data_IF_402893153243
#
_entry.id   IF_402893153243
#
_cell.length_a   1.000
_cell.length_b   1.000
_cell.length_c   1.000
_cell.angle_alpha   90.00
_cell.angle_beta   90.00
_cell.angle_gamma   90.00
#
_symmetry.space_group_name_H-M   'P 1'
#
loop_
_entity.id
_entity.type
_entity.pdbx_description
1 polymer ?
#
# COMPACT_ATOMS: atom_id res chain seq x y z
N UNK A 1 11.60 -0.42 -10.19
CA UNK A 1 10.92 -1.72 -9.29
C UNK A 1 10.73 -3.14 -10.82
N UNK A 2 10.59 -3.03 -11.62
CA UNK A 2 9.89 -3.81 -12.70
C UNK A 2 9.18 -4.65 -12.22
N UNK A 3 8.59 -4.80 -11.11
CA UNK A 3 7.16 -5.43 -10.99
C UNK A 3 5.76 -4.47 -11.23
N UNK A 4 4.84 -5.55 -11.54
CA UNK A 4 3.79 -4.75 -11.81
C UNK A 4 2.94 -4.29 -10.82
N UNK A 5 2.16 -3.37 -10.43
CA UNK A 5 1.55 -2.87 -9.90
C UNK A 5 0.61 -3.62 -8.83
N UNK A 6 -0.26 -4.21 -9.67
CA UNK A 6 -1.01 -5.55 -9.42
C UNK A 6 -0.49 -6.71 -8.93
N UNK A 7 1.07 -7.26 -9.37
CA UNK A 7 1.82 -8.05 -8.82
C UNK A 7 2.38 -7.56 -7.48
N UNK A 8 2.39 -6.50 -7.10
CA UNK A 8 3.11 -5.88 -5.91
C UNK A 8 1.73 -5.31 -4.66
N UNK A 9 0.68 -5.13 -5.09
CA UNK A 9 -0.47 -4.96 -4.43
C UNK A 9 -0.82 -6.33 -3.65
N UNK A 10 -1.14 -7.11 -4.77
CA UNK A 10 -1.22 -8.53 -4.46
C UNK A 10 -0.25 -9.30 -3.27
N UNK A 11 0.93 -9.47 -3.65
CA UNK A 11 1.78 -9.98 -1.99
C UNK A 11 1.58 -9.02 -1.19
N UNK A 12 1.33 -7.93 -1.20
CA UNK A 12 1.04 -7.16 0.13
C UNK A 12 0.30 -7.47 0.58
N UNK A 13 -1.50 -7.88 -0.02
CA UNK A 13 -2.68 -8.71 0.73
C UNK A 13 -1.97 -9.93 1.02
N UNK A 14 -1.72 -10.65 0.46
CA UNK A 14 -1.12 -11.86 0.97
C UNK A 14 -0.46 -12.10 2.11
N UNK A 15 0.70 -11.50 2.12
CA UNK A 15 1.25 -11.17 3.11
C UNK A 15 0.45 -10.18 4.37
N UNK A 16 -0.95 -10.19 4.49
CA UNK A 16 -1.37 -9.38 5.83
C UNK A 16 -0.75 -8.21 6.09
N UNK A 17 0.20 -6.99 4.60
CA UNK A 17 -0.02 -5.30 4.52
C UNK A 17 -1.04 -5.16 4.37
N UNK A 18 -1.53 -5.60 3.48
CA UNK A 18 -2.47 -4.57 2.83
C UNK A 18 -3.86 -5.29 3.02
N UNK A 19 -5.25 -4.74 2.85
CA UNK A 19 -6.42 -5.30 2.79
C UNK A 19 -6.93 -4.48 1.92
N UNK A 20 -8.31 -5.05 1.23
CA UNK A 20 -9.04 -4.06 0.52
C UNK A 20 -10.63 -3.88 1.16
N UNK A 21 -11.16 -2.58 1.65
CA UNK A 21 -12.28 -2.44 2.69
C UNK A 21 -13.15 -2.76 1.40
N UNK A 22 -14.80 -2.80 2.35
CA UNK A 22 -15.72 -2.88 1.98
C UNK A 22 -16.24 -1.79 0.60
N UNK A 23 -15.46 -0.92 0.21
CA UNK A 23 -15.04 -0.16 -0.60
C UNK A 23 -14.26 -0.33 -1.90
N UNK A 24 -13.54 -1.71 -1.59
CA UNK A 24 -12.75 -1.73 -2.67
C UNK A 24 -11.21 -0.75 -2.40
N UNK A 25 -10.94 -0.17 -1.59
CA UNK A 25 -9.91 0.45 -1.47
C UNK A 25 -8.68 0.08 -0.58
N UNK A 26 -7.84 0.49 -0.71
CA UNK A 26 -6.52 -0.46 -0.13
C UNK A 26 -6.17 0.33 0.69
N UNK A 27 -6.03 -0.69 2.33
CA UNK A 27 -5.83 -0.28 3.81
C UNK A 27 -4.71 -1.49 4.10
N UNK A 28 -4.31 -0.68 5.52
CA UNK A 28 -2.95 -1.33 6.11
C UNK A 28 -3.59 -2.06 7.25
N UNK A 29 -2.86 -3.14 7.24
CA UNK A 29 -3.47 -3.47 8.83
C UNK A 29 -2.87 -2.87 9.76
N UNK A 30 -3.04 -2.62 11.16
CA UNK A 30 -2.65 -1.78 12.02
C UNK A 30 -0.56 -2.80 12.34
N UNK A 31 -0.54 -3.71 12.04
CA UNK A 31 0.52 -4.29 12.25
C UNK A 31 1.36 -4.24 11.55
N UNK A 32 1.50 -3.29 10.37
CA UNK A 32 1.81 -2.42 8.86
C UNK A 32 1.84 -0.82 9.06
N UNK A 33 1.42 -0.49 10.16
CA UNK A 33 1.55 1.08 10.84
C UNK A 33 3.31 1.64 10.64
N UNK A 34 3.55 0.92 10.29
CA UNK A 34 5.43 1.27 10.31
C UNK A 34 5.39 1.66 8.81
N UNK A 35 5.43 0.80 8.08
CA UNK A 35 5.48 1.12 6.86
C UNK A 35 4.30 1.92 5.78
N UNK A 36 3.24 2.12 6.58
CA UNK A 36 1.97 2.89 5.78
C UNK A 36 1.53 3.86 6.85
N UNK A 37 0.91 4.87 6.40
CA UNK A 37 0.03 5.93 6.25
C UNK A 37 -1.26 6.29 5.80
N UNK A 38 -2.47 6.44 6.17
CA UNK A 38 -3.70 7.39 5.71
C UNK A 38 -2.79 8.95 5.35
N UNK A 39 -3.59 9.25 4.24
CA UNK A 39 -3.23 11.14 3.73
C UNK A 39 -4.58 11.05 3.31
N UNK A 40 -4.93 12.20 3.61
CA UNK A 40 -6.44 12.88 3.50
C UNK A 40 -5.95 13.23 2.10
N UNK A 41 -7.39 12.98 0.74
CA UNK A 41 -7.73 14.17 -0.02
C UNK A 41 -8.73 14.39 -0.47
N UNK A 42 -9.15 15.91 -1.40
CA UNK A 42 -10.54 16.20 -2.33
C UNK A 42 -10.16 15.60 -3.31
N UNK A 43 -11.69 14.67 -3.84
CA UNK A 43 -11.75 14.57 -4.77
C UNK A 43 -12.02 15.43 -6.52
N UNK A 44 -10.62 15.79 -6.54
CA UNK A 44 -11.48 16.31 -8.23
C UNK A 44 -12.80 16.75 -9.01
N UNK A 45 -13.09 15.32 -9.18
CA UNK A 45 -14.24 15.43 -9.40
C UNK A 45 -15.49 15.81 -9.04
N UNK A 46 -15.86 15.17 -7.64
CA UNK A 46 -16.85 15.37 -7.01
C UNK A 46 -16.69 16.27 -5.41
N UNK A 47 -15.53 17.08 -5.33
CA UNK A 47 -15.20 17.47 -4.20
C UNK A 47 -15.67 16.70 -2.81
N UNK A 48 -15.70 15.25 -2.60
CA UNK A 48 -16.00 14.62 -1.75
C UNK A 48 -14.39 14.19 -0.84
N UNK A 49 -14.34 14.34 0.61
CA UNK A 49 -13.26 14.41 0.92
C UNK A 49 -12.78 12.85 1.07
N UNK A 50 -11.95 11.98 1.06
CA UNK A 50 -11.30 10.72 1.15
C UNK A 50 -9.67 9.84 1.59
N UNK A 51 -9.83 9.13 1.96
CA UNK A 51 -8.65 8.88 1.89
C UNK A 51 -7.64 7.65 1.83
N UNK A 52 -6.52 7.58 0.99
CA UNK A 52 -5.51 6.74 0.56
C UNK A 52 -4.51 5.86 1.54
N UNK A 53 -4.15 4.96 1.06
CA UNK A 53 -2.97 3.91 1.89
C UNK A 53 -1.66 4.93 1.53
N UNK A 54 -1.03 4.97 1.79
CA UNK A 54 0.80 5.20 1.02
C UNK A 54 1.66 4.91 2.02
N UNK A 55 2.98 4.59 1.14
CA UNK A 55 4.34 3.95 1.51
C UNK A 55 5.05 5.42 2.21
N UNK A 56 4.97 5.06 3.50
CA UNK A 56 6.08 5.98 4.21
C UNK A 56 7.72 5.51 3.70
N UNK A 57 8.66 6.94 4.15
CA UNK A 57 9.85 6.87 3.73
C UNK A 57 10.41 5.35 4.37
N UNK A 58 10.04 5.14 5.50
CA UNK A 58 10.97 3.59 6.21
C UNK A 58 10.01 2.27 5.55
N UNK A 59 8.92 2.52 5.44
CA UNK A 59 8.12 1.58 4.69
C UNK A 59 8.89 1.13 3.13
N UNK A 60 9.58 2.00 2.17
CA UNK A 60 10.14 1.75 1.00
C UNK A 60 11.22 1.13 1.09
N UNK A 61 11.93 1.55 1.90
CA UNK A 61 13.49 0.79 2.21
C UNK A 61 13.28 -0.94 2.16
N UNK A 62 12.08 -0.86 3.49
CA UNK A 62 11.87 -1.87 4.21
C UNK A 62 11.01 -3.27 2.79
N UNK A 63 9.94 -2.55 1.82
CA UNK A 63 9.35 -3.21 1.00
C UNK A 63 10.54 -3.69 -0.22
N UNK A 64 11.21 -2.49 -0.48
CA UNK A 64 12.37 -2.84 -2.02
C UNK A 64 13.30 -4.01 -1.22
N UNK A 65 13.52 -4.17 0.30
CA UNK A 65 14.36 -5.44 0.73
C UNK A 65 13.82 -6.28 0.37
N UNK A 66 12.63 -6.68 0.56
CA UNK A 66 11.15 -7.74 0.86
C UNK A 66 11.24 -7.99 -0.78
N UNK A 67 11.20 -6.62 -1.59
CA UNK A 67 10.51 -7.94 -2.89
C UNK A 67 12.30 -8.35 -3.57
N UNK A 68 13.51 -7.82 -2.95
CA UNK A 68 14.44 -8.46 -3.84
C UNK A 68 15.02 -9.84 -3.40
N UNK A 69 14.44 -9.97 -1.42
CA UNK A 69 14.58 -11.65 -1.62
C UNK A 69 13.64 -12.33 -1.89
N UNK A 70 12.86 -11.82 -2.58
CA UNK A 70 11.72 -12.26 -3.13
C UNK A 70 12.11 -12.97 -4.47
N UNK A 71 13.13 -12.38 -4.80
CA UNK A 71 13.57 -12.48 -6.78
C UNK A 71 12.41 -12.12 -7.25
N UNK A 72 11.58 -10.56 -7.05
CA UNK A 72 10.57 -9.65 -7.77
C UNK A 72 11.26 -8.86 -8.75
N UNK A 73 12.48 -8.65 -7.98
CA UNK A 73 12.95 -7.56 -8.26
C UNK A 73 14.69 -7.52 -7.94
#
# INVERSE_FOLDING_TARGET
>A
LGVSQNRFINILIDRGYLYRNQKGKLRYYSTAADYFKLKDYINKYNGQPGVYTVVRPEGRAYLFSLFKEMGEI
#
